data_IF_960893632641
#
_entry.id   IF_960893632641
#
_cell.length_a   1.000
_cell.length_b   1.000
_cell.length_c   1.000
_cell.angle_alpha   90.00
_cell.angle_beta   90.00
_cell.angle_gamma   90.00
#
_symmetry.space_group_name_H-M   'P 1'
#
loop_
_entity.id
_entity.type
_entity.pdbx_description
1 polymer ?
#
# COMPACT_ATOMS: atom_id res chain seq x y z
N UNK A 1 -23.07 -9.89 -1.27
CA UNK A 1 -21.91 -10.30 -0.58
C UNK A 1 -20.94 -9.47 -0.77
N UNK A 2 -19.20 -10.08 -0.54
CA UNK A 2 -18.46 -9.31 -0.47
C UNK A 2 -17.14 -10.71 -0.14
N UNK A 3 -16.81 -11.10 -1.45
CA UNK A 3 -15.75 -11.97 -1.39
C UNK A 3 -14.22 -11.71 -0.89
N UNK A 4 -13.60 -13.04 -0.79
CA UNK A 4 -12.77 -12.41 0.02
C UNK A 4 -11.68 -12.25 -1.73
N UNK A 5 -10.74 -11.83 -1.43
CA UNK A 5 -9.79 -10.84 -2.91
C UNK A 5 -9.36 -12.33 -3.43
N UNK A 6 -9.35 -12.88 -4.72
CA UNK A 6 -8.82 -13.74 -5.67
C UNK A 6 -7.33 -14.41 -5.30
N UNK A 7 -6.37 -13.74 -4.88
CA UNK A 7 -5.84 -13.94 -4.80
C UNK A 7 -4.96 -13.30 -3.34
N UNK A 8 -5.33 -12.94 -2.64
CA UNK A 8 -5.15 -12.44 -0.89
C UNK A 8 -4.30 -11.31 -1.47
N UNK A 9 -3.82 -10.35 -2.30
CA UNK A 9 -2.97 -9.33 -2.47
C UNK A 9 -4.07 -8.34 -2.20
N UNK A 10 -3.72 -7.30 -1.44
CA UNK A 10 -4.64 -6.24 -1.63
C UNK A 10 -3.68 -4.96 -1.48
N UNK A 11 -3.69 -4.35 -2.59
CA UNK A 11 -2.34 -3.32 -3.05
C UNK A 11 -3.24 -1.91 -1.92
N UNK A 12 -1.89 -1.38 -1.53
CA UNK A 12 -2.36 0.08 -0.55
C UNK A 12 -1.73 1.33 -1.56
N UNK A 13 -2.24 2.25 -2.04
CA UNK A 13 -1.51 3.10 -2.67
C UNK A 13 -2.52 4.41 -2.32
N UNK A 14 -1.43 5.42 -1.77
CA UNK A 14 -1.83 6.94 -1.65
C UNK A 14 -2.55 8.12 -2.86
N UNK A 15 -2.63 7.34 -3.96
CA UNK A 15 -3.31 7.54 -5.28
C UNK A 15 -3.96 6.30 -5.47
N UNK A 16 -5.05 6.71 -6.03
CA UNK A 16 -6.03 5.55 -7.10
C UNK A 16 -5.52 5.08 -8.09
N UNK A 17 -4.19 3.92 -7.99
CA UNK A 17 -3.30 3.37 -8.63
C UNK A 17 -4.32 2.35 -9.48
N UNK A 18 -4.86 1.32 -8.52
CA UNK A 18 -5.73 0.13 -8.94
C UNK A 18 -7.02 0.21 -8.45
N UNK A 19 -8.06 -0.08 -9.28
CA UNK A 19 -9.25 -0.18 -8.87
C UNK A 19 -9.90 -1.25 -7.70
N UNK A 20 -9.18 -2.07 -7.54
CA UNK A 20 -9.28 -3.09 -6.14
C UNK A 20 -8.35 -2.53 -5.02
N UNK A 21 -7.95 -1.34 -4.89
CA UNK A 21 -7.19 -1.04 -3.73
C UNK A 21 -7.52 -0.90 -2.33
N UNK A 22 -7.13 -1.18 -1.34
CA UNK A 22 -7.56 -1.45 0.13
C UNK A 22 -8.75 -0.04 0.15
N UNK A 23 -8.79 0.78 0.08
CA UNK A 23 -9.66 1.74 -0.02
C UNK A 23 -11.04 1.51 -0.61
N UNK A 24 -11.17 1.12 -1.95
CA UNK A 24 -12.02 1.17 -2.80
C UNK A 24 -12.64 -0.39 -2.04
N UNK A 25 -11.97 -1.20 -1.56
CA UNK A 25 -12.02 -2.54 -0.79
C UNK A 25 -13.27 -2.34 0.27
N UNK A 26 -12.73 -1.33 0.92
CA UNK A 26 -13.30 -0.43 2.48
C UNK A 26 -14.85 -0.67 1.94
N UNK A 27 -14.93 0.62 0.39
CA UNK A 27 -16.25 1.22 0.33
C UNK A 27 -16.91 0.33 -0.67
N UNK A 28 -16.56 -0.98 -1.11
CA UNK A 28 -17.71 -2.27 -1.85
C UNK A 28 -18.24 -2.43 -0.64
N UNK A 29 -16.65 -2.79 0.48
CA UNK A 29 -17.42 -3.63 1.75
C UNK A 29 -18.42 -3.30 2.33
N UNK A 30 -18.61 -1.66 2.94
CA UNK A 30 -19.81 -0.92 3.28
C UNK A 30 -21.18 -0.97 2.36
N UNK A 31 -20.91 -0.79 1.12
CA UNK A 31 -22.10 -0.85 0.32
C UNK A 31 -22.65 -1.99 0.30
N UNK A 32 -21.57 -3.36 0.35
CA UNK A 32 -22.39 -4.27 0.61
C UNK A 32 -23.25 -5.17 1.64
N UNK A 33 -22.70 -4.19 2.57
CA UNK A 33 -23.09 -4.55 4.48
C UNK A 33 -24.81 -4.12 4.77
N UNK A 34 -24.89 -2.61 3.75
CA UNK A 34 -25.22 -1.68 4.27
C UNK A 34 -26.66 -1.10 3.11
N UNK A 35 -25.60 -1.45 1.89
CA UNK A 35 -26.27 -1.10 0.97
C UNK A 35 -25.67 0.56 0.10
N UNK A 36 -26.37 0.75 -1.31
CA UNK A 36 -25.84 2.01 -1.87
C UNK A 36 -26.63 3.41 -1.02
N UNK A 37 -27.45 3.14 -0.43
CA UNK A 37 -28.26 4.47 0.09
C UNK A 37 -27.82 5.07 1.39
N UNK A 38 -26.73 4.23 1.81
CA UNK A 38 -26.29 4.80 3.32
C UNK A 38 -24.62 5.09 3.36
N UNK A 39 -24.33 4.56 1.16
CA UNK A 39 -22.65 4.06 1.65
C UNK A 39 -22.28 5.70 1.96
N UNK A 40 -22.56 6.47 1.30
CA UNK A 40 -21.87 7.80 1.38
C UNK A 40 -21.84 8.53 3.18
N UNK A 41 -22.51 8.46 3.91
CA UNK A 41 -22.91 8.26 5.08
C UNK A 41 -21.99 7.16 6.08
N UNK A 42 -21.81 6.19 5.44
CA UNK A 42 -21.26 5.28 6.31
C UNK A 42 -19.62 5.63 6.15
N UNK A 43 -19.44 6.13 4.99
CA UNK A 43 -17.91 6.40 4.94
C UNK A 43 -17.36 7.66 5.36
N UNK A 44 -18.38 8.60 5.47
CA UNK A 44 -18.00 9.46 6.35
C UNK A 44 -17.92 9.42 8.03
N UNK A 45 -18.66 8.40 8.45
CA UNK A 45 -18.67 8.31 9.93
C UNK A 45 -17.05 7.25 10.29
N UNK A 46 -17.07 6.66 9.01
CA UNK A 46 -15.59 5.61 9.32
C UNK A 46 -14.44 6.91 9.34
N UNK A 47 -14.07 7.64 8.06
CA UNK A 47 -13.74 8.40 7.75
C UNK A 47 -13.53 9.16 9.74
N UNK A 48 -14.39 9.80 10.42
CA UNK A 48 -14.38 10.55 11.03
C UNK A 48 -13.88 9.76 12.11
N UNK A 49 -14.13 8.53 12.40
CA UNK A 49 -14.23 7.72 13.34
C UNK A 49 -12.12 7.45 13.29
N UNK A 50 -11.63 6.95 12.29
CA UNK A 50 -10.14 6.84 11.98
C UNK A 50 -9.44 8.28 12.11
N UNK A 51 -9.75 8.88 12.27
CA UNK A 51 -9.53 10.62 12.68
C UNK A 51 -9.12 11.54 11.61
N UNK A 52 -9.28 12.58 11.29
CA UNK A 52 -9.15 13.41 10.57
C UNK A 52 -7.83 14.17 11.10
N UNK A 53 -7.17 14.72 10.17
CA UNK A 53 -5.83 15.45 10.35
C UNK A 53 -6.71 17.05 10.89
N UNK A 54 -5.94 17.30 12.04
CA UNK A 54 -6.23 18.60 12.23
C UNK A 54 -6.87 19.70 11.58
N UNK A 55 -7.78 20.60 12.36
CA UNK A 55 -8.61 21.58 11.07
C UNK A 55 -8.17 22.39 10.43
N UNK A 56 -6.64 22.63 10.33
CA UNK A 56 -5.79 23.23 9.35
C UNK A 56 -6.00 22.68 7.74
N UNK A 57 -5.97 21.27 8.31
CA UNK A 57 -6.45 20.77 6.23
C UNK A 57 -7.88 20.08 6.32
N UNK A 58 -8.76 21.25 6.30
CA UNK A 58 -10.48 20.83 6.13
C UNK A 58 -10.76 21.10 4.55
N UNK A 59 -9.96 19.70 4.01
CA UNK A 59 -10.25 20.14 2.58
C UNK A 59 -10.11 17.84 2.40
N UNK A 60 -9.87 17.09 3.39
CA UNK A 60 -9.35 15.79 2.85
C UNK A 60 -11.18 15.27 2.83
N UNK A 61 -11.41 14.42 1.59
CA UNK A 61 -12.52 13.63 1.76
C UNK A 61 -12.63 12.67 2.27
N UNK A 62 -13.72 11.55 2.92
CA UNK A 62 -13.87 10.47 3.36
C UNK A 62 -12.90 9.41 2.86
N UNK A 63 -12.73 9.25 1.32
CA UNK A 63 -11.99 8.29 1.01
C UNK A 63 -10.62 8.56 0.81
N UNK A 64 -9.95 10.15 0.74
CA UNK A 64 -9.02 9.90 1.22
C UNK A 64 -8.72 10.22 2.92
N UNK A 65 -9.31 10.44 3.39
CA UNK A 65 -8.84 9.96 4.92
C UNK A 65 -8.43 8.93 5.37
N UNK A 66 -9.67 7.87 4.96
CA UNK A 66 -9.62 6.39 4.73
C UNK A 66 -8.40 5.80 4.01
N UNK A 67 -7.91 6.14 2.75
CA UNK A 67 -6.75 5.85 2.10
C UNK A 67 -5.82 6.19 3.08
N UNK A 68 -5.46 7.67 3.59
CA UNK A 68 -4.48 7.86 3.84
C UNK A 68 -4.37 7.03 5.20
N UNK A 69 -5.24 6.43 6.21
CA UNK A 69 -5.55 6.20 7.08
C UNK A 69 -4.98 4.70 7.31
N UNK A 70 -5.30 3.77 5.68
CA UNK A 70 -4.59 2.51 5.87
C UNK A 70 -3.23 2.75 4.97
N UNK A 71 -2.72 3.47 4.08
CA UNK A 71 -1.20 3.93 3.78
C UNK A 71 -0.16 4.26 5.16
N UNK A 72 -0.41 4.64 6.24
CA UNK A 72 0.23 5.58 7.41
C UNK A 72 0.28 4.84 8.65
N UNK A 73 -1.10 4.08 8.62
CA UNK A 73 -1.58 3.93 10.50
C UNK A 73 -2.45 2.26 10.51
N UNK A 74 -2.87 2.29 9.20
CA UNK A 74 -3.65 0.73 9.75
C UNK A 74 -2.24 -0.27 9.96
N UNK A 75 -1.57 -0.50 9.56
CA UNK A 75 -0.09 -1.67 10.19
C UNK A 75 0.38 -1.63 11.33
N UNK A 76 0.29 -0.10 11.48
CA UNK A 76 1.07 0.36 13.53
C UNK A 76 -0.19 -0.84 13.84
N UNK A 77 -1.45 -0.57 14.19
CA UNK A 77 -2.86 -0.49 15.11
C UNK A 77 -2.43 -2.37 14.91
N UNK A 78 -2.43 -2.46 13.71
CA UNK A 78 -2.47 -4.04 13.34
C UNK A 78 -1.51 -4.81 13.74
N UNK A 79 -0.35 -4.42 13.96
CA UNK A 79 1.00 -4.62 15.04
C UNK A 79 0.52 -4.84 16.31
N UNK A 80 -0.03 -3.62 17.18
CA UNK A 80 -0.53 -3.69 18.22
C UNK A 80 -1.07 -4.38 18.66
N UNK A 81 -2.57 -4.73 17.73
CA UNK A 81 -3.32 -5.69 18.05
C UNK A 81 -3.25 -6.98 18.23
N UNK A 82 -2.47 -7.06 17.24
CA UNK A 82 -2.02 -8.57 16.98
C UNK A 82 -0.36 -8.91 17.38
N UNK A 83 -0.27 -7.97 18.89
CA UNK A 83 1.06 -8.51 19.80
C UNK A 83 2.34 -8.99 18.72
N UNK A 84 2.71 -7.73 17.66
CA UNK A 84 4.10 -7.99 17.18
C UNK A 84 3.61 -9.16 16.74
N UNK A 85 2.82 -9.60 15.92
CA UNK A 85 2.78 -11.76 15.40
C UNK A 85 1.60 -10.87 14.19
N UNK A 86 1.28 -10.48 13.42
CA UNK A 86 0.83 -9.71 12.37
C UNK A 86 0.04 -10.96 11.48
N UNK A 87 -1.27 -11.13 11.16
CA UNK A 87 -1.89 -11.86 10.18
C UNK A 87 -1.94 -11.92 8.81
N UNK A 88 -2.22 -10.02 8.50
CA UNK A 88 -1.81 -9.34 7.36
C UNK A 88 -0.52 -8.71 7.11
N UNK A 89 0.17 -9.46 6.02
CA UNK A 89 1.56 -8.54 6.42
C UNK A 89 1.82 -7.27 5.15
N UNK A 90 2.18 -6.67 5.46
CA UNK A 90 2.66 -5.52 4.92
C UNK A 90 3.51 -5.80 3.93
N UNK A 91 3.96 -6.04 2.64
CA UNK A 91 4.90 -5.73 1.52
C UNK A 91 5.25 -3.92 1.31
N UNK A 92 6.40 -3.44 1.51
CA UNK A 92 6.40 -2.24 1.56
C UNK A 92 7.63 -2.17 0.88
N UNK A 93 7.61 -1.00 -0.52
CA UNK A 93 8.73 -0.66 -1.51
C UNK A 93 9.94 0.24 -0.29
N UNK A 94 9.66 0.57 0.69
CA UNK A 94 10.49 1.62 1.74
C UNK A 94 9.58 3.17 1.56
N UNK A 95 10.54 4.43 2.23
CA UNK A 95 10.35 5.45 2.35
C UNK A 95 9.07 5.81 1.76
N UNK A 96 9.84 6.16 0.44
CA UNK A 96 8.54 6.65 -0.58
C UNK A 96 7.08 6.56 -0.22
N UNK A 97 7.17 5.00 0.11
CA UNK A 97 5.62 4.39 -0.48
C UNK A 97 5.54 4.10 -1.66
N UNK A 98 6.11 3.93 -2.72
CA UNK A 98 6.54 3.49 -3.91
C UNK A 98 4.90 2.52 -4.64
N UNK A 99 5.63 1.18 -3.61
CA UNK A 99 4.31 0.27 -3.89
C UNK A 99 4.35 -0.30 -2.24
N UNK A 100 3.19 -0.53 -2.23
CA UNK A 100 2.67 -1.05 -0.83
C UNK A 100 1.60 -2.10 -0.90
N UNK A 101 1.44 -2.97 -0.22
CA UNK A 101 0.46 -4.21 -0.55
C UNK A 101 0.53 -4.93 1.04
N UNK A 102 -1.24 -5.53 1.55
CA UNK A 102 -1.24 -5.99 2.12
C UNK A 102 -1.38 -7.66 1.85
N UNK A 103 -0.89 -8.67 2.15
CA UNK A 103 -0.93 -9.80 1.76
C UNK A 103 -1.17 -10.60 3.28
N UNK A 104 -2.38 -11.70 3.04
CA UNK A 104 -3.06 -12.52 4.10
C UNK A 104 -2.33 -13.86 4.60
N UNK A 105 -1.34 -13.77 5.45
CA UNK A 105 -0.61 -15.13 5.91
C UNK A 105 -0.60 -16.59 5.50
N UNK A 106 -2.28 -16.95 5.43
CA UNK A 106 -2.83 -17.98 5.36
C UNK A 106 -3.17 -18.26 3.78
N UNK A 107 -3.15 -17.39 2.90
CA UNK A 107 -3.34 -17.55 1.86
C UNK A 107 -1.84 -17.20 1.10
N UNK A 108 -0.65 -16.89 1.47
CA UNK A 108 0.39 -17.08 1.35
C UNK A 108 0.50 -18.02 0.41
N UNK A 109 1.39 -18.27 -1.13
CA UNK A 109 1.92 -19.80 -1.26
C UNK A 109 3.06 -19.09 -2.20
N UNK A 110 3.77 -19.82 -2.48
CA UNK A 110 4.99 -20.05 -3.40
C UNK A 110 4.90 -19.06 -4.95
N UNK A 111 3.83 -18.62 -5.43
CA UNK A 111 4.14 -18.01 -6.27
C UNK A 111 3.35 -16.68 -6.19
N UNK A 112 3.65 -16.35 -4.83
CA UNK A 112 2.32 -14.76 -4.11
C UNK A 112 3.52 -13.82 -4.68
N UNK A 113 4.45 -13.30 -4.43
CA UNK A 113 5.88 -12.89 -4.69
C UNK A 113 6.13 -12.82 -6.12
N UNK A 114 5.62 -13.72 -6.75
CA UNK A 114 5.75 -13.31 -8.48
C UNK A 114 4.63 -12.85 -8.73
N UNK A 115 3.18 -12.94 -8.93
CA UNK A 115 2.43 -12.41 -8.56
C UNK A 115 1.78 -10.94 -8.21
N UNK A 116 2.46 -10.82 -7.01
CA UNK A 116 3.03 -9.25 -6.26
C UNK A 116 3.40 -8.57 -7.49
N UNK A 117 4.57 -9.57 -8.09
CA UNK A 117 5.76 -8.30 -9.57
C UNK A 117 4.62 -8.40 -10.75
N UNK A 118 4.36 -9.17 -11.22
CA UNK A 118 4.37 -9.64 -12.61
C UNK A 118 2.31 -8.80 -12.45
N UNK A 119 1.35 -8.34 -11.66
CA UNK A 119 0.25 -7.88 -11.32
C UNK A 119 0.10 -6.42 -10.95
N UNK A 120 0.89 -6.08 -10.22
CA UNK A 120 0.98 -4.88 -9.61
C UNK A 120 2.45 -3.92 -9.86
N UNK A 121 3.61 -4.50 -9.49
CA UNK A 121 4.82 -3.76 -9.35
C UNK A 121 5.03 -3.57 -10.71
N UNK A 122 5.10 -4.16 -11.50
CA UNK A 122 5.81 -3.91 -12.74
C UNK A 122 4.54 -3.00 -13.73
N UNK A 123 3.27 -3.38 -13.43
CA UNK A 123 2.21 -2.17 -14.22
C UNK A 123 1.91 -0.96 -13.60
N UNK A 124 2.12 -0.95 -12.27
CA UNK A 124 2.88 0.26 -11.72
C UNK A 124 4.10 0.95 -11.99
N UNK A 125 5.06 0.73 -12.45
CA UNK A 125 6.11 1.45 -12.91
C UNK A 125 5.61 1.69 -14.18
N UNK A 126 5.19 1.46 -15.13
CA UNK A 126 4.76 2.05 -16.41
C UNK A 126 3.85 2.82 -15.76
N UNK A 127 2.76 2.70 -15.14
CA UNK A 127 1.77 4.31 -14.81
C UNK A 127 2.50 5.36 -14.14
N UNK A 128 3.37 5.04 -13.37
CA UNK A 128 4.25 6.00 -12.75
C UNK A 128 4.77 6.88 -13.99
N UNK A 129 5.45 5.95 -14.72
CA UNK A 129 6.34 6.35 -15.69
C UNK A 129 5.18 7.42 -16.71
N UNK A 130 4.18 6.71 -17.43
CA UNK A 130 3.43 7.96 -18.26
C UNK A 130 3.11 9.20 -17.60
N UNK A 131 2.74 8.86 -16.06
CA UNK A 131 2.28 9.98 -15.52
C UNK A 131 3.34 10.71 -14.82
N UNK A 132 4.66 11.02 -14.71
CA UNK A 132 5.48 11.25 -15.49
C UNK A 132 5.84 12.40 -16.01
N UNK A 133 6.02 11.38 -17.28
CA UNK A 133 6.13 12.41 -19.13
C UNK A 133 4.65 13.31 -18.77
N UNK A 134 3.34 12.58 -18.63
CA UNK A 134 2.33 13.51 -19.06
C UNK A 134 2.63 15.12 -17.95
N UNK A 135 2.67 15.01 -16.70
CA UNK A 135 2.90 16.23 -15.54
C UNK A 135 3.80 17.34 -16.41
N UNK A 136 4.96 16.45 -17.20
CA UNK A 136 6.00 17.30 -17.61
C UNK A 136 5.87 17.90 -18.91
N UNK A 137 4.71 17.35 -20.02
CA UNK A 137 4.30 17.96 -20.35
C UNK A 137 3.68 19.13 -20.93
N UNK A 138 2.35 19.20 -19.21
CA UNK A 138 1.55 20.31 -18.87
C UNK A 138 2.84 20.75 -18.10
N UNK A 139 3.53 20.88 -17.58
CA UNK A 139 4.61 21.76 -16.81
C UNK A 139 5.02 22.32 -17.91
N UNK A 140 5.31 22.53 -19.09
CA UNK A 140 5.33 23.11 -20.08
C UNK A 140 4.51 23.89 -20.41
N UNK A 141 3.27 23.32 -20.70
CA UNK A 141 2.29 24.24 -21.49
C UNK A 141 1.50 24.87 -20.57
N UNK A 142 2.03 24.72 -19.06
CA UNK A 142 1.32 26.05 -18.02
C UNK A 142 2.00 27.44 -18.46
N UNK A 143 0.49 27.66 -18.33
CA UNK A 143 0.37 29.26 -18.39
C UNK A 143 1.17 29.76 -17.44
N UNK A 144 1.21 29.26 -16.35
CA UNK A 144 1.28 30.52 -14.97
C UNK A 144 3.11 29.87 -14.49
N UNK A 145 3.61 30.18 -13.45
CA UNK A 145 4.94 29.94 -13.03
C UNK A 145 4.17 29.22 -11.81
N UNK A 146 3.03 29.79 -11.21
CA UNK A 146 2.90 28.97 -9.86
C UNK A 146 2.55 27.57 -10.17
N UNK A 147 1.65 27.21 -11.51
CA UNK A 147 0.74 25.78 -12.06
C UNK A 147 2.43 25.33 -12.58
N UNK A 148 3.40 25.77 -12.89
CA UNK A 148 4.49 24.59 -13.72
C UNK A 148 5.29 24.81 -12.76
N UNK A 149 5.36 25.05 -11.24
CA UNK A 149 6.20 24.63 -10.22
C UNK A 149 5.51 23.84 -9.24
N UNK A 150 3.89 23.80 -9.22
CA UNK A 150 3.03 23.00 -8.27
C UNK A 150 3.56 21.55 -9.42
N UNK A 151 3.11 21.20 -10.95
CA UNK A 151 3.38 20.41 -11.68
C UNK A 151 4.93 19.60 -11.40
N UNK A 152 5.86 20.20 -11.66
CA UNK A 152 7.21 19.82 -11.27
C UNK A 152 7.70 19.28 -10.04
N UNK A 153 6.96 19.62 -9.05
CA UNK A 153 6.83 19.09 -7.60
C UNK A 153 6.51 17.81 -7.95
N UNK A 154 5.20 17.51 -8.45
CA UNK A 154 4.56 15.93 -8.46
C UNK A 154 5.52 15.30 -9.10
N UNK A 155 5.98 16.04 -10.07
CA UNK A 155 7.25 15.06 -11.30
C UNK A 155 8.01 15.10 -10.24
N UNK A 156 8.66 15.51 -9.85
CA UNK A 156 9.69 15.13 -8.76
C UNK A 156 9.19 14.24 -7.51
N UNK A 157 8.33 14.35 -6.93
CA UNK A 157 7.59 13.48 -6.10
C UNK A 157 7.50 12.04 -6.78
N UNK A 158 6.89 12.00 -7.73
CA UNK A 158 7.14 10.50 -8.85
C UNK A 158 8.50 9.87 -9.30
N UNK A 159 9.66 11.01 -9.57
CA UNK A 159 10.57 10.36 -9.75
C UNK A 159 11.14 9.64 -8.98
N UNK A 160 11.35 10.25 -7.55
CA UNK A 160 11.27 9.33 -6.39
C UNK A 160 10.99 8.14 -5.88
N UNK A 161 9.15 7.97 -6.00
CA UNK A 161 8.67 6.72 -6.29
C UNK A 161 9.37 5.60 -7.26
N UNK A 162 9.59 6.44 -8.57
CA UNK A 162 9.73 5.38 -9.54
C UNK A 162 11.23 4.75 -9.35
N UNK A 163 12.51 5.56 -9.00
CA UNK A 163 13.50 5.08 -8.61
C UNK A 163 13.48 3.57 -7.13
N UNK A 164 12.43 3.89 -6.32
CA UNK A 164 12.53 3.01 -5.44
C UNK A 164 11.84 2.33 -5.73
N UNK A 165 10.66 2.08 -6.80
CA UNK A 165 9.73 0.55 -7.53
C UNK A 165 10.72 0.38 -8.38
N UNK A 166 11.52 0.88 -8.84
CA UNK A 166 12.45 -0.18 -9.66
C UNK A 166 13.43 -0.69 -9.02
N UNK A 167 14.37 -0.43 -8.31
CA UNK A 167 14.44 -1.19 -6.70
C UNK A 167 14.20 -2.18 -6.03
N UNK A 168 13.17 -2.22 -5.80
CA UNK A 168 12.19 -2.79 -4.97
C UNK A 168 11.87 -4.22 -5.97
N UNK A 169 11.39 -3.53 -7.57
CA UNK A 169 11.18 -5.17 -8.45
C UNK A 169 12.59 -5.99 -8.47
N UNK A 170 13.50 -5.37 -8.71
CA UNK A 170 14.76 -5.93 -8.41
C UNK A 170 14.61 -7.26 -7.35
N UNK A 171 14.24 -6.40 -6.26
CA UNK A 171 14.78 -7.55 -4.40
C UNK A 171 13.29 -8.11 -4.60
N UNK A 172 12.48 -7.89 -5.58
CA UNK A 172 11.04 -8.75 -5.59
C UNK A 172 11.54 -9.93 -6.49
N UNK A 173 12.23 -9.62 -7.42
CA UNK A 173 12.32 -10.63 -8.43
C UNK A 173 13.83 -11.63 -7.79
N UNK A 174 14.27 -11.35 -6.91
CA UNK A 174 15.62 -12.46 -6.28
C UNK A 174 14.46 -13.12 -5.17
N UNK A 175 13.42 -12.39 -4.64
CA UNK A 175 13.06 -13.22 -4.11
C UNK A 175 12.01 -14.20 -4.04
N UNK A 176 11.03 -13.95 -5.13
CA UNK A 176 10.19 -14.56 -5.96
C UNK A 176 10.66 -15.85 -6.58
N UNK A 177 12.40 -16.03 -7.45
CA UNK A 177 13.31 -16.71 -7.55
C UNK A 177 13.08 -17.91 -6.63
N UNK A 178 13.32 -17.41 -5.29
CA UNK A 178 13.27 -18.22 -4.17
C UNK A 178 12.16 -19.30 -3.90
N UNK A 179 10.83 -18.81 -4.17
CA UNK A 179 9.79 -19.45 -4.04
C UNK A 179 9.71 -19.72 -2.56
N UNK A 180 9.43 -18.77 -1.44
CA UNK A 180 9.53 -19.35 -0.68
C UNK A 180 8.35 -20.35 0.14
N UNK A 181 8.66 -21.11 0.97
CA UNK A 181 6.76 -21.62 1.28
C UNK A 181 7.36 -21.27 2.32
N UNK A 182 5.80 -20.88 3.01
CA UNK A 182 5.42 -20.80 4.77
C UNK A 182 4.86 -22.17 5.77
N UNK A 183 5.78 -22.76 6.42
CA UNK A 183 5.00 -23.96 7.53
C UNK A 183 4.48 -23.17 8.30
N UNK A 184 3.43 -23.23 9.02
CA UNK A 184 2.25 -22.00 9.78
C UNK A 184 3.13 -22.48 11.40
N UNK A 185 3.16 -24.20 11.31
CA UNK A 185 3.76 -24.36 12.44
C UNK A 185 4.96 -23.45 13.07
N UNK A 186 6.41 -23.47 12.20
CA UNK A 186 7.15 -22.27 12.65
C UNK A 186 6.17 -21.05 13.38
N UNK A 187 5.60 -20.35 12.83
CA UNK A 187 4.88 -19.29 13.59
C UNK A 187 4.80 -18.01 12.70
N UNK A 188 4.98 -17.52 13.02
CA UNK A 188 4.63 -15.73 12.41
C UNK A 188 6.19 -15.18 12.65
N UNK A 189 6.57 -15.44 13.52
CA UNK A 189 8.36 -14.82 13.50
C UNK A 189 9.19 -15.49 13.04
N UNK A 190 9.34 -16.29 12.43
CA UNK A 190 10.26 -17.25 11.73
C UNK A 190 9.77 -17.20 10.36
N UNK A 191 8.28 -17.14 10.01
CA UNK A 191 7.82 -16.87 8.40
C UNK A 191 8.43 -15.29 8.16
N UNK A 192 8.33 -14.87 8.79
CA UNK A 192 8.36 -13.27 8.99
C UNK A 192 9.58 -13.09 8.38
N UNK A 193 10.76 -13.46 9.44
CA UNK A 193 12.34 -13.46 8.39
C UNK A 193 12.47 -14.10 7.39
N UNK A 194 11.53 -14.59 6.73
CA UNK A 194 12.51 -15.22 5.56
C UNK A 194 12.19 -14.54 4.22
N UNK A 195 11.22 -13.27 4.84
CA UNK A 195 11.02 -12.23 3.26
C UNK A 195 12.33 -10.72 3.54
N UNK A 196 13.03 -10.64 4.69
CA UNK A 196 14.39 -9.50 4.92
C UNK A 196 13.44 -8.75 4.67
N UNK A 197 14.04 -7.11 4.30
CA UNK A 197 13.37 -6.28 3.99
C UNK A 197 12.44 -6.01 3.13
N UNK A 198 11.68 -7.05 2.26
CA UNK A 198 10.18 -7.02 1.79
C UNK A 198 9.38 -6.42 2.22
N UNK A 199 9.07 -6.98 4.26
CA UNK A 199 8.37 -7.13 4.64
C UNK A 199 8.03 -5.69 5.89
N UNK A 200 7.04 -4.49 5.96
CA UNK A 200 7.35 -3.52 7.03
C UNK A 200 7.51 -3.84 8.38
N UNK A 201 8.67 -3.16 9.13
CA UNK A 201 8.69 -3.74 10.35
C UNK A 201 9.27 -4.90 10.90
N UNK A 202 9.98 -5.55 9.74
CA UNK A 202 11.02 -6.73 10.26
C UNK A 202 11.27 -6.95 11.39
N UNK A 203 12.07 -6.07 11.91
CA UNK A 203 13.06 -6.11 13.18
C UNK A 203 12.20 -6.19 14.32
N UNK A 204 10.90 -5.43 14.46
CA UNK A 204 9.94 -5.47 15.14
C UNK A 204 9.00 -6.82 15.51
N UNK A 205 9.13 -7.48 14.01
CA UNK A 205 8.58 -8.79 14.26
C UNK A 205 9.11 -9.98 15.00
N UNK A 206 10.72 -9.91 14.23
CA UNK A 206 11.72 -10.62 14.00
C UNK A 206 12.27 -10.95 15.58
N UNK A 207 12.23 -9.42 16.17
CA UNK A 207 12.80 -9.59 17.61
C UNK A 207 13.93 -9.23 17.30
N UNK A 208 14.38 -8.35 16.60
CA UNK A 208 16.08 -7.78 16.15
C UNK A 208 17.08 -7.75 17.40
N UNK A 209 18.13 -8.03 17.32
CA UNK A 209 19.05 -7.67 18.63
C UNK A 209 18.66 -6.37 18.84
N UNK A 210 18.29 -6.62 20.02
CA UNK A 210 18.73 -5.20 21.01
C UNK A 210 19.70 -5.01 20.48
N UNK A 211 20.76 -3.67 19.97
CA UNK A 211 21.89 -2.95 20.13
C UNK A 211 21.48 -2.24 21.65
N UNK A 212 22.01 -3.26 22.46
CA UNK A 212 23.13 -2.88 23.39
C UNK A 212 23.64 -1.59 23.31
#
# INVERSE_FOLDING_TARGET
>A
TFPADADGIVPITDELWFADDACSRIREFLRAVWGSDTLEDNMAWLAESLGKKSAKEASETPDETIRRYIADKFFKDHLQTYKKRPIYWHFSSGKQGAFQALVYLHRYHEGTLARLRAEYVVPLTGKIQSRIEMLQKDALAASSTAARNKLSKEVEKLKKKHVELMAYDEQLRHYADMRITLDLDDGVKVNYGKFGDLLDSAKVVTGGASDD
#
